data_IF_876029893399
#
_entry.id   IF_876029893399
#
_cell.length_a   1.000
_cell.length_b   1.000
_cell.length_c   1.000
_cell.angle_alpha   90.00
_cell.angle_beta   90.00
_cell.angle_gamma   90.00
#
_symmetry.space_group_name_H-M   'P 1'
#
loop_
_entity.id
_entity.type
_entity.pdbx_description
1 polymer ?
#
# COMPACT_ATOMS: atom_id res chain seq x y z
N UNK A 1 7.71 -0.70 -15.55
CA UNK A 1 8.54 -0.61 -15.12
C UNK A 1 7.76 -1.44 -13.87
N UNK A 2 9.08 -2.55 -12.92
CA UNK A 2 8.54 -3.00 -11.77
C UNK A 2 9.09 -1.79 -10.71
N UNK A 3 7.72 -2.20 -9.62
CA UNK A 3 7.90 -1.29 -8.47
C UNK A 3 8.31 -1.63 -7.45
N UNK A 4 9.22 -1.42 -6.55
CA UNK A 4 9.79 -1.92 -5.50
C UNK A 4 9.11 -1.53 -4.33
N UNK A 5 8.62 -2.24 -3.57
CA UNK A 5 7.61 -1.35 -2.49
C UNK A 5 8.66 -1.71 -1.13
N UNK A 6 8.40 -0.56 -0.33
CA UNK A 6 8.58 -0.82 0.84
C UNK A 6 7.08 -0.23 2.17
N UNK A 7 7.28 -1.56 2.24
CA UNK A 7 5.79 -1.52 3.43
C UNK A 7 6.51 -1.29 4.61
N UNK A 8 5.90 -0.10 5.48
CA UNK A 8 6.48 -0.29 6.86
C UNK A 8 5.60 -0.94 7.60
N UNK A 9 6.16 -1.33 9.15
CA UNK A 9 6.01 -1.97 10.15
C UNK A 9 4.75 -1.21 10.62
N UNK A 10 4.39 -1.85 11.86
CA UNK A 10 2.73 -1.44 12.90
C UNK A 10 3.49 -0.42 13.34
N UNK A 11 5.18 -0.32 13.83
CA UNK A 11 5.72 0.30 14.41
C UNK A 11 6.51 1.49 14.25
N UNK A 12 6.20 1.96 13.32
CA UNK A 12 7.02 3.11 12.11
C UNK A 12 6.16 3.89 12.36
N UNK A 13 6.65 5.12 13.05
CA UNK A 13 5.92 6.20 13.73
C UNK A 13 5.21 6.88 12.27
N UNK A 14 3.87 7.71 12.37
CA UNK A 14 2.80 7.76 11.55
C UNK A 14 2.26 7.01 10.68
N UNK A 15 2.71 5.23 10.14
CA UNK A 15 1.91 4.41 9.89
C UNK A 15 0.85 4.35 9.87
N UNK A 16 0.62 4.23 10.88
CA UNK A 16 -1.39 3.76 11.71
C UNK A 16 -1.64 4.87 11.48
N UNK A 17 -1.74 5.88 10.93
CA UNK A 17 -2.02 7.78 10.44
C UNK A 17 -2.61 7.16 8.98
N UNK A 18 -1.33 7.25 8.10
CA UNK A 18 -1.42 6.98 7.28
C UNK A 18 -2.27 5.98 6.41
N UNK A 19 -1.96 4.64 6.73
CA UNK A 19 -3.06 3.93 7.11
C UNK A 19 -4.44 3.96 7.11
N UNK A 20 -5.12 4.28 7.93
CA UNK A 20 -6.44 5.83 7.80
C UNK A 20 -6.29 6.78 6.92
N UNK A 21 -5.69 6.95 6.93
CA UNK A 21 -5.82 8.30 5.41
C UNK A 21 -5.90 7.84 3.71
N UNK A 22 -5.56 6.19 3.93
CA UNK A 22 -5.44 5.56 2.83
C UNK A 22 -6.53 4.66 2.70
N UNK A 23 -7.31 4.22 4.11
CA UNK A 23 -8.41 3.31 4.32
C UNK A 23 -9.68 4.69 3.76
N UNK A 24 -9.57 6.04 3.81
CA UNK A 24 -11.19 6.78 3.60
C UNK A 24 -10.86 7.27 2.28
N UNK A 25 -9.39 7.22 2.09
CA UNK A 25 -9.33 7.47 0.38
C UNK A 25 -9.57 6.30 -0.57
N UNK A 26 -9.54 5.08 -0.42
CA UNK A 26 -10.49 4.06 -0.77
C UNK A 26 -11.37 4.09 -0.86
N UNK A 27 -12.32 3.97 0.34
CA UNK A 27 -13.89 4.33 0.37
C UNK A 27 -14.57 5.32 -0.17
N UNK A 28 -13.70 6.74 -0.73
CA UNK A 28 -14.18 7.85 -0.78
C UNK A 28 -14.72 7.83 -2.24
N UNK A 29 -15.14 8.52 -3.46
CA UNK A 29 -15.92 8.62 -4.60
C UNK A 29 -14.65 8.77 -4.97
N UNK A 30 -14.16 8.36 -6.62
CA UNK A 30 -12.96 8.83 -7.19
C UNK A 30 -12.77 9.83 -8.66
N UNK A 31 -13.10 10.86 -7.28
CA UNK A 31 -12.82 12.30 -7.57
C UNK A 31 -10.99 12.58 -8.04
N UNK A 32 -10.81 13.64 -8.87
CA UNK A 32 -9.33 13.87 -9.30
C UNK A 32 -8.60 13.97 -7.79
N UNK A 33 -9.19 15.16 -6.96
CA UNK A 33 -8.32 15.61 -5.61
C UNK A 33 -8.47 14.01 -5.00
N UNK A 34 -9.29 12.89 -4.94
CA UNK A 34 -8.87 11.56 -3.81
C UNK A 34 -7.94 10.69 -4.61
N UNK A 35 -7.84 10.61 -6.02
CA UNK A 35 -7.10 10.03 -6.66
C UNK A 35 -5.50 10.42 -6.54
N UNK A 36 -5.32 12.14 -6.66
CA UNK A 36 -3.98 12.47 -6.59
C UNK A 36 -3.51 12.13 -4.86
N UNK A 37 -4.48 12.47 -3.54
CA UNK A 37 -3.67 12.09 -2.68
C UNK A 37 -3.46 10.66 -2.38
N UNK A 38 -4.74 9.75 -2.73
CA UNK A 38 -3.68 8.42 -2.61
C UNK A 38 -2.44 8.29 -3.58
N UNK A 39 -2.47 9.20 -4.50
CA UNK A 39 -1.24 8.73 -5.41
C UNK A 39 0.01 9.13 -4.70
N UNK A 40 0.03 10.34 -3.76
CA UNK A 40 0.93 10.65 -3.30
C UNK A 40 1.28 10.27 -2.06
N UNK A 41 0.60 9.59 -1.40
CA UNK A 41 0.52 8.61 -0.39
C UNK A 41 0.98 6.95 -0.87
N UNK A 42 0.91 6.64 -2.17
CA UNK A 42 1.47 5.09 -2.72
C UNK A 42 3.20 5.06 -2.50
N UNK A 43 3.58 7.06 -3.48
CA UNK A 43 4.66 6.89 -3.76
C UNK A 43 5.69 7.06 -2.50
N UNK A 44 5.10 7.39 -1.42
CA UNK A 44 6.30 7.04 0.17
C UNK A 44 5.96 5.79 0.26
N UNK A 45 5.70 5.07 -0.31
CA UNK A 45 5.87 3.08 -0.40
C UNK A 45 6.97 2.99 -1.04
N UNK A 46 7.41 3.36 -1.82
CA UNK A 46 8.50 3.03 -3.46
C UNK A 46 9.81 3.33 -2.91
N UNK A 47 10.46 2.22 -2.92
CA UNK A 47 12.16 2.32 -2.50
C UNK A 47 12.37 2.12 -4.10
N UNK A 48 12.43 1.62 -5.20
CA UNK A 48 12.61 1.86 -6.46
C UNK A 48 11.24 1.98 -7.57
N UNK A 49 11.17 2.95 -8.61
CA UNK A 49 12.41 3.70 -8.74
C UNK A 49 12.79 5.09 -7.32
N UNK A 50 13.78 5.49 -7.71
CA UNK A 50 14.04 6.42 -6.71
C UNK A 50 13.65 7.95 -7.27
N UNK A 51 13.90 7.96 -8.45
CA UNK A 51 13.58 9.28 -8.28
C UNK A 51 11.77 9.72 -8.61
N UNK A 52 11.23 10.99 -8.48
CA UNK A 52 9.99 11.06 -7.84
C UNK A 52 9.06 11.22 -9.47
N UNK A 53 9.58 11.54 -10.46
CA UNK A 53 9.18 11.29 -11.88
C UNK A 53 9.22 9.81 -12.54
N UNK A 54 10.19 8.86 -11.93
CA UNK A 54 10.25 7.64 -12.27
C UNK A 54 9.10 7.13 -11.59
N UNK A 55 8.99 7.13 -10.23
CA UNK A 55 7.98 6.44 -9.11
C UNK A 55 6.47 7.17 -9.72
N UNK A 56 6.04 8.03 -10.11
CA UNK A 56 4.87 8.28 -10.73
C UNK A 56 4.32 7.95 -11.79
N UNK A 57 5.69 7.92 -12.88
CA UNK A 57 5.69 7.42 -14.47
C UNK A 57 5.36 5.68 -13.78
N UNK A 58 6.10 4.96 -12.84
CA UNK A 58 5.71 3.69 -12.69
C UNK A 58 3.90 3.45 -12.15
N UNK A 59 3.83 4.49 -10.82
CA UNK A 59 2.56 3.91 -10.62
C UNK A 59 1.22 3.79 -11.71
N UNK A 60 2.18 5.11 -12.61
CA UNK A 60 0.38 5.15 -13.54
C UNK A 60 0.61 3.94 -14.53
N UNK A 61 1.74 3.19 -14.50
CA UNK A 61 1.85 2.06 -15.95
C UNK A 61 1.14 0.91 -14.74
N UNK A 62 1.48 0.83 -13.54
CA UNK A 62 0.68 -0.67 -12.69
C UNK A 62 -0.35 -1.21 -13.10
N UNK A 63 -0.59 -2.61 -13.35
CA UNK A 63 -2.41 -2.94 -13.28
C UNK A 63 -3.09 -2.65 -12.34
N UNK A 64 -3.81 -2.11 -12.22
CA UNK A 64 -5.35 -2.40 -11.67
C UNK A 64 -5.52 -3.51 -10.24
N UNK A 65 -4.75 -4.54 -10.96
CA UNK A 65 -4.57 -5.68 -9.86
C UNK A 65 -3.83 -5.45 -8.66
N UNK A 66 -2.39 -5.10 -9.45
CA UNK A 66 -1.37 -4.50 -8.81
C UNK A 66 -1.57 -3.38 -7.96
N UNK A 67 -2.28 -2.93 -8.07
CA UNK A 67 -3.02 -1.39 -7.32
C UNK A 67 -3.96 -2.13 -5.91
N UNK A 68 -4.95 -2.70 -6.29
CA UNK A 68 -5.37 -3.41 -5.51
C UNK A 68 -4.56 -4.39 -4.62
N UNK A 69 -3.59 -5.11 -4.53
CA UNK A 69 -3.08 -6.26 -3.60
C UNK A 69 -2.14 -5.12 -2.98
N UNK A 70 -1.28 -4.08 -3.42
CA UNK A 70 -0.95 -2.91 -2.75
C UNK A 70 -1.29 -2.48 -1.91
N UNK A 71 -2.54 -1.96 -2.12
CA UNK A 71 -3.65 -1.07 -1.06
C UNK A 71 -4.18 -2.11 0.04
N UNK A 72 -4.50 -3.34 -0.56
CA UNK A 72 -5.15 -4.23 0.20
C UNK A 72 -3.85 -4.62 1.72
N UNK A 73 -2.73 -4.79 1.20
CA UNK A 73 -1.67 -4.95 2.11
C UNK A 73 -1.44 -3.87 3.14
N UNK A 74 -1.18 -2.52 2.27
CA UNK A 74 -1.39 -1.48 3.17
C UNK A 74 -2.22 -1.44 4.09
N UNK A 75 -3.38 -1.83 4.00
CA UNK A 75 -4.63 -2.09 4.78
C UNK A 75 -4.61 -2.82 5.37
N UNK A 76 -3.77 -4.12 5.27
CA UNK A 76 -4.22 -5.51 6.60
C UNK A 76 -4.87 -6.36 5.54
N UNK A 77 -5.87 -6.24 4.29
CA UNK A 77 -6.20 -6.66 4.10
C UNK A 77 -5.55 -7.97 3.15
N UNK A 78 -5.17 -8.60 3.17
CA UNK A 78 -4.44 -9.40 2.65
C UNK A 78 -3.75 -10.37 3.57
N UNK A 79 -3.87 -12.03 4.06
CA UNK A 79 -3.68 -12.80 4.25
C UNK A 79 -2.44 -12.46 5.86
N UNK A 80 -2.81 -12.07 7.04
CA UNK A 80 -2.29 -12.37 8.05
C UNK A 80 -3.20 -13.49 8.35
N UNK A 81 -2.38 -14.85 8.40
CA UNK A 81 -2.68 -15.93 9.54
C UNK A 81 -3.17 -15.58 10.76
N UNK A 82 -4.64 -15.97 11.18
CA UNK A 82 -4.75 -15.47 13.19
C UNK A 82 -3.60 -16.09 13.43
N UNK A 83 -3.19 -15.71 14.41
CA UNK A 83 -2.85 -15.75 15.59
C UNK A 83 -3.26 -17.51 15.92
N UNK A 84 -4.37 -17.77 16.21
CA UNK A 84 -4.91 -18.70 16.42
C UNK A 84 -5.44 -19.83 15.42
N UNK A 85 -4.76 -19.56 14.20
CA UNK A 85 -4.19 -20.63 12.98
C UNK A 85 -2.61 -21.34 13.28
N UNK A 86 -1.99 -20.70 13.91
CA UNK A 86 -0.69 -21.01 14.29
C UNK A 86 -0.61 -22.02 15.56
N UNK A 87 -2.02 -23.00 15.20
CA UNK A 87 -1.58 -24.27 16.24
C UNK A 87 -0.99 -24.98 15.26
N UNK A 88 0.63 -25.54 15.59
CA UNK A 88 0.86 -26.43 16.57
C UNK A 88 1.13 -27.51 15.56
N UNK A 89 2.22 -27.19 14.07
CA UNK A 89 2.69 -28.03 13.36
C UNK A 89 4.19 -28.21 14.43
N UNK A 90 4.66 -28.78 15.29
CA UNK A 90 6.03 -29.41 16.07
C UNK A 90 5.84 -30.67 15.89
N UNK A 91 7.13 -31.24 15.06
CA UNK A 91 7.18 -32.49 14.93
C UNK A 91 7.20 -33.69 16.23
#
# INVERSE_FOLDING_TARGET
>A
MAIKWKFPDANTPGFLRRRREIAVLVEAPPTLENTDALTEYLLEFIEEPKTDKAKRKALIEISMTECYLIVGQLLGLGTVPDPKDVKSEVP
#
